data_IF_662136047724
#
_entry.id   IF_662136047724
#
_cell.length_a   1.000
_cell.length_b   1.000
_cell.length_c   1.000
_cell.angle_alpha   90.00
_cell.angle_beta   90.00
_cell.angle_gamma   90.00
#
_symmetry.space_group_name_H-M   'P 1'
#
loop_
_entity.id
_entity.type
_entity.pdbx_description
1 polymer ?
#
# COMPACT_ATOMS: atom_id res chain seq x y z
N UNK A 1 26.15 27.63 -23.30
CA UNK A 1 26.53 26.60 -23.73
C UNK A 1 25.56 25.10 -23.59
N UNK A 2 25.10 25.41 -24.65
CA UNK A 2 23.79 23.96 -24.87
C UNK A 2 23.73 22.82 -24.08
N UNK A 3 22.98 22.34 -23.28
CA UNK A 3 23.16 21.32 -22.98
C UNK A 3 22.83 20.44 -23.11
N UNK A 4 23.32 19.08 -23.42
CA UNK A 4 23.27 17.45 -24.09
C UNK A 4 22.53 16.43 -23.83
N UNK A 5 21.19 15.87 -23.87
CA UNK A 5 21.10 14.71 -23.57
C UNK A 5 22.35 13.31 -23.58
N UNK A 6 22.44 12.63 -21.90
CA UNK A 6 23.76 11.64 -22.18
C UNK A 6 22.15 10.76 -22.16
N UNK A 7 21.91 9.90 -23.36
CA UNK A 7 21.12 8.85 -23.63
C UNK A 7 22.20 7.20 -23.55
N UNK A 8 21.80 6.72 -22.92
CA UNK A 8 22.28 5.18 -22.94
C UNK A 8 22.34 4.38 -24.30
N UNK A 9 23.27 3.94 -25.14
CA UNK A 9 23.03 3.55 -25.93
C UNK A 9 21.59 3.00 -27.08
N UNK A 10 21.21 3.64 -27.91
CA UNK A 10 19.54 3.18 -27.87
C UNK A 10 19.31 2.31 -29.37
N UNK A 11 19.02 0.94 -29.37
CA UNK A 11 19.10 0.14 -30.07
C UNK A 11 17.58 -0.05 -30.90
N UNK A 12 16.34 0.26 -30.01
CA UNK A 12 15.35 -0.36 -30.44
C UNK A 12 14.25 1.37 -31.21
N UNK A 13 13.60 0.97 -31.82
CA UNK A 13 12.94 2.01 -32.84
C UNK A 13 11.66 3.01 -31.75
N UNK A 14 11.46 2.24 -30.56
CA UNK A 14 10.27 3.63 -29.95
C UNK A 14 11.34 4.49 -29.55
N UNK A 15 12.17 4.03 -28.87
CA UNK A 15 13.11 5.09 -28.21
C UNK A 15 13.65 6.07 -29.37
N UNK A 16 14.17 5.74 -30.61
CA UNK A 16 14.37 6.48 -31.56
C UNK A 16 13.27 8.00 -31.53
N UNK A 17 12.10 7.59 -31.88
CA UNK A 17 10.96 8.08 -32.07
C UNK A 17 11.00 9.10 -30.96
N UNK A 18 11.28 8.98 -29.45
CA UNK A 18 11.34 9.87 -28.23
C UNK A 18 12.36 10.58 -28.31
N UNK A 19 13.49 10.76 -28.86
CA UNK A 19 14.67 11.33 -29.12
C UNK A 19 14.25 12.42 -30.16
N UNK A 20 13.45 12.07 -31.30
CA UNK A 20 13.01 13.21 -31.75
C UNK A 20 12.00 14.27 -31.61
N UNK A 21 11.68 13.72 -30.64
CA UNK A 21 10.48 14.52 -29.69
C UNK A 21 10.77 15.69 -28.61
N UNK A 22 12.03 15.38 -28.05
CA UNK A 22 12.80 16.13 -27.00
C UNK A 22 12.82 17.43 -26.80
N UNK A 23 12.79 18.07 -25.73
CA UNK A 23 12.93 19.34 -25.87
C UNK A 23 14.87 20.20 -25.88
N UNK A 24 14.95 20.98 -26.19
CA UNK A 24 16.43 21.83 -25.97
C UNK A 24 16.94 21.63 -25.07
N UNK A 25 17.77 20.95 -24.25
CA UNK A 25 17.88 21.39 -23.02
C UNK A 25 19.00 22.68 -23.28
N UNK A 26 18.45 23.64 -22.09
CA UNK A 26 19.18 24.40 -21.87
C UNK A 26 20.29 24.36 -20.76
N UNK A 27 21.65 24.66 -20.73
CA UNK A 27 22.24 24.49 -20.10
C UNK A 27 22.41 24.64 -18.55
N UNK A 28 22.06 24.55 -17.46
CA UNK A 28 22.44 24.39 -16.14
C UNK A 28 22.23 23.14 -15.28
N UNK A 29 22.30 23.32 -13.72
CA UNK A 29 22.04 22.19 -13.15
C UNK A 29 20.68 21.96 -12.84
N UNK A 30 20.80 20.71 -13.02
CA UNK A 30 19.24 19.72 -12.70
C UNK A 30 19.22 20.10 -11.40
N UNK A 31 17.61 19.92 -11.14
CA UNK A 31 17.10 20.17 -9.89
C UNK A 31 15.59 19.24 -10.00
N UNK A 32 15.46 18.49 -9.09
CA UNK A 32 14.11 17.95 -8.74
C UNK A 32 13.43 18.95 -8.13
N UNK A 33 12.37 19.42 -8.72
CA UNK A 33 11.41 20.32 -8.24
C UNK A 33 10.19 19.94 -7.44
N UNK A 34 9.49 19.63 -6.57
CA UNK A 34 8.51 18.91 -6.47
C UNK A 34 7.46 20.31 -6.11
N UNK A 35 6.31 20.33 -7.49
CA UNK A 35 5.20 21.64 -7.11
C UNK A 35 3.96 20.82 -7.20
N UNK A 36 3.42 21.06 -6.67
CA UNK A 36 1.78 21.18 -5.89
C UNK A 36 1.13 22.20 -6.21
N UNK A 37 -0.25 22.18 -6.53
CA UNK A 37 -1.44 22.90 -7.23
C UNK A 37 -1.16 24.40 -6.10
N UNK A 38 -0.79 25.86 -7.27
CA UNK A 38 -0.46 26.73 -6.72
C UNK A 38 1.04 26.94 -6.30
N UNK A 39 2.43 26.17 -6.72
CA UNK A 39 3.71 26.30 -6.71
C UNK A 39 4.32 25.84 -5.51
N UNK A 40 3.50 25.36 -4.20
CA UNK A 40 4.25 25.07 -2.59
C UNK A 40 4.10 23.56 -3.07
N UNK A 41 4.49 22.79 -2.26
CA UNK A 41 4.83 21.75 -2.01
C UNK A 41 5.05 20.74 -0.77
N UNK A 42 3.63 20.75 0.16
CA UNK A 42 3.93 20.41 1.52
C UNK A 42 4.22 18.42 1.31
N UNK A 43 5.18 18.31 2.16
CA UNK A 43 4.87 16.27 2.42
C UNK A 43 4.20 15.68 2.65
N UNK A 44 3.03 16.52 3.25
CA UNK A 44 1.60 15.97 3.34
C UNK A 44 1.14 15.89 2.16
N UNK A 45 1.09 16.93 0.80
CA UNK A 45 0.77 17.14 -0.15
C UNK A 45 1.22 15.76 -1.19
N UNK A 46 2.24 15.58 -0.91
CA UNK A 46 3.09 14.65 -1.90
C UNK A 46 2.41 13.08 -1.11
N UNK A 47 2.28 13.01 0.49
CA UNK A 47 1.82 11.71 0.97
C UNK A 47 0.51 11.34 0.31
N UNK A 48 -0.44 12.54 0.73
CA UNK A 48 -1.60 12.59 0.10
C UNK A 48 -2.00 12.31 -1.08
N UNK A 49 -0.79 11.98 -2.39
CA UNK A 49 -1.17 11.61 -3.95
C UNK A 49 -0.73 10.19 -3.74
N UNK A 50 0.29 10.21 -2.95
CA UNK A 50 1.12 8.79 -2.88
C UNK A 50 0.02 7.43 -2.10
N UNK A 51 -0.55 8.01 -0.84
CA UNK A 51 -1.68 7.19 0.24
C UNK A 51 -2.85 8.26 -0.53
N UNK A 52 -3.89 7.67 -1.78
CA UNK A 52 -4.97 8.38 -1.26
C UNK A 52 -5.97 7.61 -0.55
N UNK A 53 -7.07 8.58 0.42
CA UNK A 53 -7.67 8.05 1.15
C UNK A 53 -8.62 6.48 0.73
N UNK A 54 -8.71 5.83 1.60
CA UNK A 54 -9.63 4.83 1.31
C UNK A 54 -10.87 5.06 1.39
N UNK A 55 -11.65 4.07 0.94
CA UNK A 55 -12.68 3.96 1.58
C UNK A 55 -13.61 4.10 2.76
N UNK A 56 -14.39 5.59 3.05
CA UNK A 56 -14.93 5.61 4.30
C UNK A 56 -16.06 4.35 4.88
N UNK A 57 -15.07 3.47 5.44
CA UNK A 57 -15.52 2.33 6.34
C UNK A 57 -16.21 2.79 7.38
N UNK A 58 -17.05 2.20 7.89
CA UNK A 58 -18.17 2.44 9.05
C UNK A 58 -17.02 1.89 10.53
N UNK A 59 -16.60 0.50 10.35
CA UNK A 59 -15.77 0.26 11.23
C UNK A 59 -14.49 0.84 12.12
N UNK A 60 -13.61 1.92 10.63
CA UNK A 60 -12.96 2.99 11.05
C UNK A 60 -12.70 3.95 12.53
N UNK A 61 -14.00 3.77 13.43
CA UNK A 61 -13.81 4.02 14.37
C UNK A 61 -14.04 3.23 15.81
N UNK A 62 -14.13 2.30 15.04
CA UNK A 62 -13.58 1.08 16.10
C UNK A 62 -12.18 0.63 15.79
N UNK A 63 -11.49 0.99 15.26
CA UNK A 63 -9.72 1.05 15.72
C UNK A 63 -9.82 2.58 16.42
N UNK A 64 -10.18 3.42 16.27
CA UNK A 64 -9.12 4.78 16.61
C UNK A 64 -9.98 4.50 18.18
N UNK A 65 -11.31 4.38 18.67
CA UNK A 65 -12.05 4.85 19.51
C UNK A 65 -11.29 4.07 20.79
N UNK A 66 -11.86 2.63 20.57
CA UNK A 66 -12.12 1.86 21.97
C UNK A 66 -10.81 0.67 22.37
N UNK A 67 -9.64 1.01 21.55
CA UNK A 67 -8.56 -0.15 22.10
C UNK A 67 -7.33 1.05 22.51
N UNK A 68 -6.45 1.03 23.90
CA UNK A 68 -5.53 1.88 24.18
C UNK A 68 -4.13 1.27 23.76
N UNK A 69 -4.44 -0.22 23.31
CA UNK A 69 -3.41 -1.28 23.00
C UNK A 69 -3.23 -1.32 21.26
N UNK A 70 -2.04 -0.99 20.59
CA UNK A 70 -1.89 -0.81 19.08
C UNK A 70 -2.63 -2.46 18.67
N UNK A 71 -1.84 -3.45 19.92
CA UNK A 71 -1.54 -4.84 19.36
C UNK A 71 -3.01 -5.10 19.10
N UNK A 72 -4.10 -4.64 20.11
CA UNK A 72 -5.44 -4.95 19.88
C UNK A 72 -6.51 -4.40 18.66
N UNK A 73 -6.14 -3.00 18.51
CA UNK A 73 -6.09 -2.30 17.16
C UNK A 73 -5.83 -3.38 15.54
N UNK A 74 -4.61 -4.35 16.05
CA UNK A 74 -4.30 -5.21 15.26
C UNK A 74 -4.57 -6.11 14.95
N UNK A 75 -4.70 -7.00 15.85
CA UNK A 75 -5.89 -7.87 15.99
C UNK A 75 -7.15 -7.78 15.77
N UNK A 76 -7.79 -6.82 15.71
CA UNK A 76 -9.68 -6.64 15.45
C UNK A 76 -9.65 -5.95 14.21
N UNK A 77 -8.34 -5.12 13.31
CA UNK A 77 -8.17 -4.90 11.96
C UNK A 77 -8.10 -6.13 11.31
N UNK A 78 -7.20 -7.54 11.56
CA UNK A 78 -7.18 -8.65 10.75
C UNK A 78 -8.50 -9.32 11.03
N UNK A 79 -9.47 -9.43 12.08
CA UNK A 79 -10.94 -10.06 12.26
C UNK A 79 -11.62 -9.42 11.25
N UNK A 80 -11.75 -8.17 11.19
CA UNK A 80 -12.78 -7.43 10.54
C UNK A 80 -12.40 -7.80 8.91
N UNK A 81 -10.87 -7.91 8.50
CA UNK A 81 -10.74 -8.43 7.21
C UNK A 81 -11.12 -9.78 7.02
N UNK A 82 -10.85 -10.61 7.86
CA UNK A 82 -11.13 -12.03 7.50
C UNK A 82 -9.71 -12.88 7.68
N UNK A 83 -8.84 -11.81 8.14
CA UNK A 83 -7.11 -12.56 7.91
C UNK A 83 -6.36 -12.77 9.35
N UNK A 84 -7.47 -12.82 10.13
CA UNK A 84 -6.57 -13.27 11.79
C UNK A 84 -6.91 -15.14 11.54
N UNK A 85 -5.72 -15.64 11.14
CA UNK A 85 -5.33 -17.29 11.07
C UNK A 85 -5.91 -17.73 12.58
N UNK A 86 -7.39 -18.28 12.65
CA UNK A 86 -7.91 -18.43 13.87
C UNK A 86 -7.72 -20.16 13.48
N UNK A 87 -7.73 -20.84 12.51
CA UNK A 87 -8.33 -22.07 12.05
C UNK A 87 -6.25 -22.71 11.11
N UNK A 88 -5.55 -22.30 11.15
CA UNK A 88 -4.50 -22.72 10.46
C UNK A 88 -3.05 -23.32 11.17
N UNK A 89 -3.53 -23.31 12.24
CA UNK A 89 -2.54 -23.96 13.42
C UNK A 89 -2.16 -25.73 13.42
N UNK A 90 -1.42 -26.33 13.27
CA UNK A 90 -1.19 -27.30 13.07
C UNK A 90 -1.31 -27.77 14.29
N UNK A 91 -1.23 -26.98 15.57
CA UNK A 91 -0.94 -27.58 17.08
C UNK A 91 -2.59 -27.71 17.19
N UNK A 92 -3.50 -27.08 16.49
CA UNK A 92 -4.84 -27.17 17.31
C UNK A 92 -5.63 -28.94 16.47
N UNK A 93 -4.96 -29.60 16.09
CA UNK A 93 -5.01 -30.90 15.29
C UNK A 93 -5.07 -32.00 16.82
N UNK A 94 -4.14 -31.69 17.95
CA UNK A 94 -4.01 -32.31 19.01
C UNK A 94 -5.64 -31.58 19.87
N UNK A 95 -6.46 -31.35 19.90
CA UNK A 95 -7.08 -30.33 20.52
C UNK A 95 -8.33 -31.24 19.99
N UNK A 96 -8.98 -32.13 20.17
CA UNK A 96 -9.63 -33.24 19.46
C UNK A 96 -10.65 -33.46 18.98
N UNK A 97 -11.53 -34.44 17.97
CA UNK A 97 -12.52 -34.05 17.21
C UNK A 97 -13.72 -33.59 17.61
N UNK A 98 -13.19 -33.20 18.90
CA UNK A 98 -15.14 -32.59 19.05
C UNK A 98 -14.80 -30.82 19.56
N UNK A 99 -16.01 -30.51 19.07
CA UNK A 99 -15.95 -29.05 19.25
C UNK A 99 -15.76 -28.17 20.80
N UNK A 100 -14.61 -28.08 21.28
CA UNK A 100 -14.85 -27.87 22.79
C UNK A 100 -16.03 -26.54 23.05
N UNK A 101 -16.89 -26.01 22.63
CA UNK A 101 -17.91 -24.89 22.68
C UNK A 101 -19.28 -25.80 22.74
N UNK A 102 -19.61 -26.75 22.01
CA UNK A 102 -20.38 -27.38 22.01
C UNK A 102 -20.42 -29.04 22.47
N UNK A 103 -19.18 -29.41 22.72
CA UNK A 103 -19.43 -30.73 22.96
C UNK A 103 -19.16 -32.15 21.82
N UNK A 104 -19.99 -31.78 20.63
CA UNK A 104 -20.38 -32.46 19.49
C UNK A 104 -19.12 -32.88 18.10
N UNK A 105 -19.40 -33.93 18.27
CA UNK A 105 -18.05 -34.44 16.84
C UNK A 105 -18.53 -34.29 15.25
N UNK A 106 -19.42 -33.26 15.35
CA UNK A 106 -19.79 -32.94 13.64
C UNK A 106 -18.62 -32.18 13.35
N UNK A 107 -18.49 -32.50 11.90
CA UNK A 107 -17.58 -31.56 10.91
C UNK A 107 -18.29 -30.10 11.07
N UNK A 108 -17.78 -28.96 10.95
CA UNK A 108 -18.01 -27.86 10.84
C UNK A 108 -18.36 -27.43 9.13
N UNK A 109 -19.70 -27.74 8.71
CA UNK A 109 -19.93 -27.16 7.65
C UNK A 109 -20.02 -26.17 7.41
N UNK A 110 -19.20 -24.88 6.35
CA UNK A 110 -18.87 -24.08 5.68
C UNK A 110 -20.00 -23.72 4.69
#
# INVERSE_FOLDING_TARGET
MAGAWNWPPITNMESIEITHSLPAIHGGRDGILWTGPGGSFFSSTAYAVFSPPGPKVGWSLLLVGTFKIPRHRFILWLAILGRLSTLDKPWLQHLGTTCVLCQDALPETH
#
